data_IF_819949081883
#
_entry.id   IF_819949081883
#
_cell.length_a   1.000
_cell.length_b   1.000
_cell.length_c   1.000
_cell.angle_alpha   90.00
_cell.angle_beta   90.00
_cell.angle_gamma   90.00
#
_symmetry.space_group_name_H-M   'P 1'
#
loop_
_entity.id
_entity.type
_entity.pdbx_description
1 polymer ?
#
# COMPACT_ATOMS: atom_id res chain seq x y z
N UNK A 1 5.48 29.06 -25.31
CA UNK A 1 4.52 27.88 -25.53
C UNK A 1 4.88 26.96 -24.55
N UNK A 2 3.66 26.13 -23.89
CA UNK A 2 4.39 24.66 -22.76
C UNK A 2 5.16 23.92 -23.79
N UNK A 3 5.81 23.12 -22.98
CA UNK A 3 6.43 22.01 -23.78
C UNK A 3 6.06 20.74 -23.97
N UNK A 4 6.12 19.95 -25.33
CA UNK A 4 5.19 18.88 -25.12
C UNK A 4 5.83 17.44 -24.37
N UNK A 5 5.31 16.37 -24.54
CA UNK A 5 5.60 15.65 -23.76
C UNK A 5 6.95 14.47 -24.79
N UNK A 6 6.36 14.64 -25.69
CA UNK A 6 7.48 14.58 -26.82
C UNK A 6 8.43 15.04 -26.62
N UNK A 7 8.89 16.43 -26.62
CA UNK A 7 10.52 17.33 -26.20
C UNK A 7 10.50 17.03 -25.20
N UNK A 8 10.41 17.09 -24.52
CA UNK A 8 10.51 16.35 -22.62
C UNK A 8 11.15 14.74 -22.46
N UNK A 9 10.81 13.96 -23.24
CA UNK A 9 11.21 12.45 -23.42
C UNK A 9 12.51 12.60 -24.21
N UNK A 10 12.67 13.28 -25.41
CA UNK A 10 13.70 13.23 -25.83
C UNK A 10 14.72 14.01 -25.19
N UNK A 11 14.71 14.59 -24.65
CA UNK A 11 15.64 15.48 -23.35
C UNK A 11 16.24 14.56 -23.25
N UNK A 12 15.64 13.20 -22.09
CA UNK A 12 15.55 12.50 -20.70
C UNK A 12 16.47 11.52 -21.77
N UNK A 13 15.64 11.07 -22.85
CA UNK A 13 16.66 10.03 -23.68
C UNK A 13 18.10 10.76 -23.79
N UNK A 14 18.06 11.96 -24.00
CA UNK A 14 19.14 12.48 -24.77
C UNK A 14 20.23 12.65 -23.19
N UNK A 15 19.80 12.69 -21.91
CA UNK A 15 20.76 12.86 -20.56
C UNK A 15 20.54 14.93 -20.53
N UNK A 16 19.68 15.35 -21.25
CA UNK A 16 19.72 16.97 -21.35
C UNK A 16 18.73 17.17 -20.44
N UNK A 17 17.70 16.68 -19.86
CA UNK A 17 16.53 17.00 -19.43
C UNK A 17 16.86 18.14 -17.82
N UNK A 18 16.29 18.88 -17.55
CA UNK A 18 15.88 19.56 -16.64
C UNK A 18 14.93 19.29 -15.56
N UNK A 19 15.79 18.16 -14.62
CA UNK A 19 14.87 17.78 -13.66
C UNK A 19 15.20 18.23 -12.10
N UNK A 20 14.25 18.79 -11.62
CA UNK A 20 14.06 19.12 -10.23
C UNK A 20 13.28 18.85 -9.38
N UNK A 21 13.02 18.78 -8.26
CA UNK A 21 11.92 18.25 -7.04
C UNK A 21 11.20 19.74 -6.80
N UNK A 22 10.18 19.41 -5.99
CA UNK A 22 8.74 20.12 -5.86
C UNK A 22 9.34 21.25 -5.07
N UNK A 23 10.46 20.80 -4.09
CA UNK A 23 11.01 21.86 -3.34
C UNK A 23 11.94 23.37 -3.86
N UNK A 24 13.11 22.50 -4.59
CA UNK A 24 14.06 23.16 -5.31
C UNK A 24 13.17 24.14 -6.48
N UNK A 25 12.07 23.56 -6.98
CA UNK A 25 11.09 24.72 -7.68
C UNK A 25 10.63 26.32 -6.98
N UNK A 26 10.54 25.96 -5.80
CA UNK A 26 9.56 27.32 -4.95
C UNK A 26 11.32 27.98 -5.25
N UNK A 27 12.39 28.05 -4.82
CA UNK A 27 13.33 28.93 -4.65
C UNK A 27 13.08 29.48 -6.02
N UNK A 28 13.84 28.27 -7.25
CA UNK A 28 13.73 28.78 -8.56
C UNK A 28 12.98 29.81 -9.22
N UNK A 29 11.61 29.47 -8.67
CA UNK A 29 10.68 30.72 -9.25
C UNK A 29 11.03 31.45 -9.23
N UNK A 30 11.33 31.82 -7.18
CA UNK A 30 11.36 33.16 -6.26
C UNK A 30 12.17 33.82 -6.76
N UNK A 31 13.90 33.55 -7.44
CA UNK A 31 14.99 34.04 -8.21
C UNK A 31 14.53 34.25 -9.48
N UNK A 32 13.93 33.65 -10.26
CA UNK A 32 13.84 33.80 -11.90
C UNK A 32 12.52 34.27 -12.45
N UNK A 33 11.59 33.52 -11.55
CA UNK A 33 10.32 34.51 -12.21
C UNK A 33 9.49 33.04 -12.91
N UNK A 34 8.28 32.76 -12.88
CA UNK A 34 7.43 31.49 -12.88
C UNK A 34 7.82 31.22 -14.39
N UNK A 35 7.48 32.50 -15.63
CA UNK A 35 7.77 31.95 -17.47
C UNK A 35 9.30 31.66 -17.25
N UNK A 36 10.05 32.46 -16.24
CA UNK A 36 11.62 31.28 -16.92
C UNK A 36 11.49 30.22 -16.59
N UNK A 37 11.44 30.00 -15.42
CA UNK A 37 11.48 28.61 -14.54
C UNK A 37 10.83 27.37 -15.37
N UNK A 38 9.61 28.00 -15.76
CA UNK A 38 8.66 27.09 -16.68
C UNK A 38 9.45 26.37 -18.13
N UNK A 39 10.49 27.53 -18.87
CA UNK A 39 10.95 27.15 -19.73
C UNK A 39 12.08 26.60 -19.83
N UNK A 40 12.92 26.64 -18.35
CA UNK A 40 14.09 26.04 -18.27
C UNK A 40 13.95 24.58 -17.58
N UNK A 41 13.02 23.93 -17.17
CA UNK A 41 12.58 23.04 -15.77
C UNK A 41 11.88 22.32 -17.01
N UNK A 42 12.26 21.07 -16.94
CA UNK A 42 11.75 20.14 -18.07
C UNK A 42 10.49 19.17 -16.71
N UNK A 43 11.08 18.78 -16.08
CA UNK A 43 10.28 17.99 -15.00
C UNK A 43 10.30 18.56 -13.55
N UNK A 44 9.50 18.63 -13.12
CA UNK A 44 9.24 18.42 -11.56
C UNK A 44 9.26 17.26 -10.84
N UNK A 45 9.59 16.73 -10.28
CA UNK A 45 9.62 15.95 -9.35
C UNK A 45 9.09 15.72 -7.88
N UNK A 46 8.20 15.05 -7.63
CA UNK A 46 7.55 15.08 -5.94
C UNK A 46 7.55 13.60 -5.44
N UNK A 47 7.65 13.17 -4.61
CA UNK A 47 7.39 12.22 -3.86
C UNK A 47 7.06 12.28 -2.31
N UNK A 48 6.53 11.09 -1.38
CA UNK A 48 5.84 11.49 -0.51
C UNK A 48 5.98 10.09 -0.23
N UNK A 49 6.53 9.61 0.94
CA UNK A 49 5.95 8.25 2.17
C UNK A 49 5.17 8.82 3.14
N UNK A 50 4.25 8.00 3.22
CA UNK A 50 2.93 7.33 4.30
C UNK A 50 2.42 6.61 4.25
N UNK A 51 2.22 6.10 5.56
CA UNK A 51 1.67 5.01 5.86
C UNK A 51 0.25 5.03 5.40
N UNK A 52 -0.42 3.95 4.43
CA UNK A 52 -1.70 4.21 3.74
C UNK A 52 -2.65 2.75 4.62
N UNK A 53 -3.55 2.91 4.47
CA UNK A 53 -4.78 1.73 4.88
C UNK A 53 -5.35 1.33 3.63
N UNK A 54 -5.07 1.83 2.66
CA UNK A 54 -5.51 0.79 1.35
C UNK A 54 -4.97 0.14 0.68
N UNK A 55 -3.43 -0.08 1.29
CA UNK A 55 -2.29 -0.76 0.53
C UNK A 55 -2.58 -2.21 0.95
N UNK A 56 -2.24 -3.34 0.23
CA UNK A 56 -2.28 -4.45 0.01
C UNK A 56 -0.79 -5.21 -1.29
N UNK A 57 -1.47 -6.15 -1.35
CA UNK A 57 -0.25 -7.31 -2.09
C UNK A 57 -1.19 -8.03 -2.94
N UNK A 58 -1.52 -8.27 -4.40
CA UNK A 58 -1.48 -9.39 -4.93
C UNK A 58 -0.33 -10.08 -5.12
N UNK A 59 -0.74 -11.52 -5.32
CA UNK A 59 0.36 -12.46 -4.93
C UNK A 59 -0.54 -13.59 -6.10
N UNK A 60 0.40 -14.31 -6.72
CA UNK A 60 0.16 -15.42 -7.84
C UNK A 60 1.20 -16.71 -7.03
N UNK A 61 0.45 -17.87 -6.35
CA UNK A 61 0.79 -18.72 -6.01
C UNK A 61 1.78 -19.67 -7.13
N UNK A 62 1.36 -19.50 -8.10
CA UNK A 62 1.25 -20.35 -9.32
C UNK A 62 0.81 -21.85 -8.67
N UNK A 63 0.86 -22.65 -10.02
CA UNK A 63 0.16 -24.37 -9.54
C UNK A 63 0.54 -25.06 -8.92
N UNK A 64 -0.08 -25.67 -7.41
CA UNK A 64 0.18 -26.52 -6.62
C UNK A 64 0.26 -27.85 -7.39
N UNK A 65 0.55 -29.46 -7.30
CA UNK A 65 0.40 -30.60 -7.66
C UNK A 65 -0.08 -31.34 -6.80
N UNK A 66 -1.11 -32.23 -6.50
CA UNK A 66 -1.93 -32.04 -7.27
C UNK A 66 -2.74 -30.36 -7.16
N UNK A 67 -3.15 -29.66 -8.50
CA UNK A 67 -3.61 -28.56 -8.59
C UNK A 67 -4.81 -28.07 -7.75
N UNK A 68 -5.06 -26.73 -6.73
CA UNK A 68 -5.90 -26.07 -5.87
C UNK A 68 -6.62 -25.37 -6.89
N UNK A 69 -7.30 -24.91 -6.67
CA UNK A 69 -8.57 -24.06 -7.19
C UNK A 69 -8.66 -22.99 -6.24
N UNK A 70 -7.83 -22.17 -5.66
CA UNK A 70 -7.96 -20.98 -4.64
C UNK A 70 -9.12 -20.12 -4.29
N UNK A 71 -9.53 -19.77 -6.00
CA UNK A 71 -10.46 -19.18 -6.50
C UNK A 71 -11.94 -19.50 -5.81
N UNK A 72 -12.52 -18.70 -4.44
CA UNK A 72 -13.56 -19.09 -3.76
C UNK A 72 -13.92 -19.97 -2.31
N UNK A 73 -12.15 -20.29 -2.09
CA UNK A 73 -11.83 -20.72 -1.01
C UNK A 73 -11.82 -19.89 0.03
N UNK A 74 -10.91 -20.75 1.01
CA UNK A 74 -10.34 -19.72 2.32
C UNK A 74 -8.73 -19.70 1.89
N UNK A 75 -7.95 -18.36 2.13
CA UNK A 75 -6.43 -18.81 2.27
C UNK A 75 -6.31 -18.16 3.56
N UNK A 76 -4.93 -18.09 3.98
CA UNK A 76 -4.42 -17.72 5.25
C UNK A 76 -2.66 -17.37 4.68
N UNK A 77 -2.37 -16.41 4.92
CA UNK A 77 -0.89 -15.89 5.09
C UNK A 77 -0.27 -15.48 6.58
N UNK A 78 0.77 -16.56 7.57
CA UNK A 78 0.95 -16.53 8.86
C UNK A 78 0.05 -16.04 9.77
N UNK A 79 -1.06 -16.97 9.39
CA UNK A 79 -2.66 -16.88 9.89
C UNK A 79 -3.41 -15.69 10.08
N UNK A 80 -2.47 -14.81 8.95
CA UNK A 80 -3.78 -13.92 8.35
C UNK A 80 -4.60 -14.19 6.88
N UNK A 81 -5.66 -13.61 7.42
CA UNK A 81 -6.64 -13.76 5.97
C UNK A 81 -5.92 -13.24 4.55
N UNK A 82 -6.06 -13.89 3.69
CA UNK A 82 -5.81 -13.32 2.30
C UNK A 82 -7.25 -13.62 1.59
N UNK A 83 -7.64 -12.79 0.70
CA UNK A 83 -8.46 -12.79 -0.18
C UNK A 83 -8.61 -13.27 -1.47
N UNK A 84 -9.42 -14.89 -1.44
CA UNK A 84 -9.17 -15.70 -2.63
C UNK A 84 -10.49 -15.58 -3.71
N UNK A 85 -10.88 -14.40 -3.61
CA UNK A 85 -12.13 -14.48 -5.43
C UNK A 85 -11.59 -13.83 -6.50
N UNK A 86 -10.42 -14.18 -6.24
CA UNK A 86 -9.29 -14.21 -7.68
C UNK A 86 -9.16 -15.51 -8.44
N UNK A 87 -9.16 -15.84 -9.55
CA UNK A 87 -9.17 -16.78 -10.62
C UNK A 87 -8.80 -17.79 -9.72
N UNK A 88 -7.26 -18.26 -9.82
CA UNK A 88 -7.36 -19.91 -9.40
C UNK A 88 -6.19 -20.37 -8.37
N UNK A 89 -4.86 -19.42 -8.43
CA UNK A 89 -4.00 -19.06 -7.57
C UNK A 89 -3.61 -18.00 -7.52
N UNK A 90 -4.73 -17.42 -7.46
CA UNK A 90 -4.02 -15.28 -7.23
C UNK A 90 -5.10 -14.91 -5.73
N UNK A 91 -4.41 -14.61 -4.79
CA UNK A 91 -4.75 -13.71 -3.55
C UNK A 91 -4.38 -12.71 -3.59
N UNK A 92 -5.34 -11.64 -2.56
CA UNK A 92 -4.78 -10.39 -2.17
C UNK A 92 -4.96 -10.19 -0.84
N UNK A 93 -3.42 -9.81 -0.29
CA UNK A 93 -3.37 -9.31 1.44
C UNK A 93 -3.93 -7.86 1.59
N UNK A 94 -4.67 -7.80 2.14
CA UNK A 94 -4.54 -5.91 2.76
C UNK A 94 -4.01 -5.95 3.56
N UNK A 95 -3.16 -4.65 3.86
CA UNK A 95 -2.39 -4.26 4.70
C UNK A 95 -2.88 -4.07 6.50
N UNK A 96 -4.19 -4.12 6.50
CA UNK A 96 -5.05 -4.01 7.80
C UNK A 96 -5.64 -4.96 7.99
N UNK A 97 -5.14 -6.36 7.13
CA UNK A 97 -5.61 -7.74 7.72
C UNK A 97 -5.15 -8.16 8.89
N UNK A 98 -6.22 -8.72 9.76
CA UNK A 98 -5.61 -8.86 11.09
C UNK A 98 -6.00 -10.46 11.34
N UNK A 99 -5.30 -11.49 11.89
CA UNK A 99 -5.80 -12.83 12.21
C UNK A 99 -7.04 -12.85 12.95
N UNK A 100 -7.66 -14.21 12.78
CA UNK A 100 -9.25 -14.08 13.30
C UNK A 100 -9.31 -13.65 14.45
N UNK A 101 -8.40 -14.71 15.03
CA UNK A 101 -7.98 -14.72 16.93
C UNK A 101 -7.72 -13.44 17.51
N UNK A 102 -6.74 -12.29 16.40
CA UNK A 102 -6.81 -11.27 17.13
C UNK A 102 -7.26 -10.52 18.33
N UNK A 103 -7.22 -10.31 19.75
CA UNK A 103 -7.86 -10.16 20.88
C UNK A 103 -8.78 -8.34 20.23
N UNK A 104 -8.01 -7.69 19.15
CA UNK A 104 -8.48 -6.28 18.80
C UNK A 104 -8.47 -5.37 19.96
N UNK A 105 -9.89 -4.83 19.80
CA UNK A 105 -9.76 -3.98 21.19
C UNK A 105 -10.66 -4.65 22.64
N UNK A 106 -10.72 -6.06 22.46
CA UNK A 106 -11.31 -6.91 23.68
C UNK A 106 -10.57 -6.44 24.85
N UNK A 107 -9.50 -6.03 25.02
CA UNK A 107 -8.86 -5.20 26.17
C UNK A 107 -8.24 -4.00 25.70
N UNK A 108 -8.67 -2.96 25.68
CA UNK A 108 -8.70 -1.96 25.33
C UNK A 108 -7.35 -0.98 26.17
N UNK A 109 -5.99 -0.68 25.40
CA UNK A 109 -5.80 -0.64 24.07
C UNK A 109 -5.88 -1.81 23.30
N UNK A 110 -6.22 -2.47 22.68
CA UNK A 110 -5.79 -3.56 21.76
C UNK A 110 -3.92 -3.29 21.23
N UNK A 111 -2.96 -4.37 21.34
CA UNK A 111 -1.39 -4.47 20.62
C UNK A 111 -1.60 -4.65 19.34
N UNK A 112 -2.49 -5.60 18.56
CA UNK A 112 -2.16 -5.22 17.15
C UNK A 112 -0.98 -5.84 16.69
N UNK A 113 -0.29 -7.12 17.58
CA UNK A 113 1.13 -7.48 17.28
C UNK A 113 1.54 -7.71 15.76
N UNK A 114 0.68 -8.13 15.07
CA UNK A 114 0.50 -8.85 13.96
C UNK A 114 -0.42 -9.17 12.92
N UNK A 115 -0.41 -8.82 11.59
CA UNK A 115 -1.54 -8.33 10.89
C UNK A 115 -0.64 -8.12 9.40
N UNK A 116 -1.70 -7.80 8.48
CA UNK A 116 -1.17 -8.20 7.01
C UNK A 116 0.10 -7.03 6.41
N UNK A 117 -0.39 -6.19 6.98
CA UNK A 117 1.30 -5.24 6.65
C UNK A 117 2.83 -5.61 7.43
N UNK A 118 2.84 -6.42 8.27
CA UNK A 118 3.98 -7.38 8.83
C UNK A 118 3.92 -8.72 7.47
N UNK A 119 3.48 -9.37 7.36
CA UNK A 119 2.96 -10.35 6.17
C UNK A 119 3.83 -9.87 4.98
N UNK A 120 3.35 -8.77 4.41
CA UNK A 120 3.95 -8.20 3.59
C UNK A 120 5.38 -7.71 3.76
N UNK A 121 5.79 -6.96 4.70
CA UNK A 121 7.02 -6.71 5.03
C UNK A 121 7.87 -8.16 4.70
N UNK A 122 8.06 -8.71 5.41
CA UNK A 122 8.36 -10.60 5.79
C UNK A 122 8.54 -10.59 4.14
N UNK A 123 7.62 -11.26 3.51
CA UNK A 123 7.69 -11.26 2.19
C UNK A 123 8.62 -10.91 1.49
N UNK A 124 8.53 -9.21 1.30
CA UNK A 124 9.48 -8.48 0.43
C UNK A 124 11.45 -8.76 1.00
N UNK A 125 11.07 -8.68 2.76
CA UNK A 125 12.34 -9.26 3.29
C UNK A 125 12.89 -10.42 2.62
N UNK A 126 11.77 -11.60 2.42
CA UNK A 126 12.29 -12.93 1.25
C UNK A 126 12.33 -13.92 2.77
N UNK A 127 11.74 -13.51 4.02
CA UNK A 127 11.47 -14.53 4.88
C UNK A 127 10.27 -15.67 4.25
N UNK A 128 10.05 -16.81 4.69
CA UNK A 128 9.49 -18.00 4.30
C UNK A 128 7.65 -17.42 5.40
N UNK A 129 6.60 -17.79 4.30
CA UNK A 129 5.29 -17.23 4.86
C UNK A 129 4.70 -18.47 4.92
N UNK A 130 4.36 -19.05 6.19
CA UNK A 130 3.14 -20.23 6.04
C UNK A 130 1.98 -19.87 5.14
N UNK A 131 1.48 -20.41 4.29
CA UNK A 131 0.27 -20.29 3.31
C UNK A 131 -0.71 -21.82 4.02
N UNK A 132 -1.71 -21.84 3.91
CA UNK A 132 -3.01 -22.33 4.39
C UNK A 132 -4.21 -21.82 3.50
N UNK A 133 -4.34 -22.90 2.69
CA UNK A 133 -5.46 -22.61 1.72
C UNK A 133 -6.28 -24.17 1.94
N UNK A 134 -7.93 -23.60 2.09
CA UNK A 134 -9.31 -24.82 1.25
C UNK A 134 -9.66 -24.00 0.65
N UNK A 135 -10.12 -25.27 -0.24
CA UNK A 135 -10.95 -25.19 -1.49
C UNK A 135 -11.93 -26.21 -1.78
N UNK A 136 -12.87 -25.91 -2.60
CA UNK A 136 -13.82 -27.06 -3.40
C UNK A 136 -12.73 -27.99 -4.70
N UNK A 137 -13.09 -28.94 -4.43
CA UNK A 137 -12.68 -30.05 -5.58
C UNK A 137 -13.27 -29.94 -6.71
N UNK A 138 -12.07 -29.67 -8.15
CA UNK A 138 -13.31 -30.10 -8.93
C UNK A 138 -12.25 -31.21 -9.89
N UNK A 139 -12.63 -31.79 -10.90
CA UNK A 139 -11.89 -32.36 -11.86
C UNK A 139 -10.24 -32.12 -12.57
N UNK A 140 -10.42 -30.77 -12.43
CA UNK A 140 -8.67 -29.80 -12.91
C UNK A 140 -8.67 -29.33 -11.80
N UNK A 141 -8.84 -29.71 -10.81
CA UNK A 141 -8.52 -28.92 -9.32
C UNK A 141 -8.63 -29.63 -7.96
N UNK A 142 -7.87 -31.07 -8.56
CA UNK A 142 -8.53 -31.77 -7.45
C UNK A 142 -8.47 -31.67 -5.41
N UNK A 143 -7.28 -31.16 -5.44
CA UNK A 143 -6.59 -30.82 -4.17
C UNK A 143 -7.49 -29.51 -3.48
N UNK A 144 -8.13 -29.97 -2.15
CA UNK A 144 -8.64 -29.61 -1.67
C UNK A 144 -8.15 -28.42 -0.02
N UNK A 145 -7.31 -28.89 -0.06
CA UNK A 145 -6.53 -27.96 1.12
C UNK A 145 -4.90 -27.96 0.55
N UNK A 146 -4.49 -27.06 0.88
CA UNK A 146 -2.74 -26.46 1.22
C UNK A 146 -2.02 -26.36 1.68
N UNK A 147 -1.41 -27.10 2.59
CA UNK A 147 -0.17 -26.06 3.64
C UNK A 147 0.83 -26.37 3.07
N UNK A 148 1.62 -25.10 2.90
CA UNK A 148 3.01 -24.83 2.58
C UNK A 148 3.65 -23.94 3.22
N UNK A 149 5.21 -23.52 3.13
CA UNK A 149 5.80 -22.59 3.13
C UNK A 149 6.08 -21.42 1.57
N UNK A 150 5.80 -20.59 1.27
CA UNK A 150 5.81 -19.75 0.37
C UNK A 150 7.11 -18.61 0.83
N UNK A 151 7.84 -18.77 -0.50
CA UNK A 151 9.21 -16.97 -0.48
C UNK A 151 8.64 -16.59 -1.63
N UNK A 152 9.25 -14.95 -1.78
CA UNK A 152 8.84 -13.93 -2.76
C UNK A 152 9.56 -14.46 -4.05
N UNK A 153 10.41 -15.22 -4.04
CA UNK A 153 11.25 -16.38 -4.60
C UNK A 153 10.54 -17.12 -5.56
N UNK A 154 9.74 -17.90 -4.65
CA UNK A 154 8.82 -18.64 -5.36
C UNK A 154 7.51 -18.53 -6.19
N UNK A 155 7.43 -17.08 -5.77
CA UNK A 155 5.67 -16.57 -6.69
C UNK A 155 5.90 -16.44 -8.14
N UNK A 156 5.15 -16.58 -8.94
CA UNK A 156 4.88 -16.04 -10.15
C UNK A 156 4.95 -14.36 -10.39
N UNK A 157 3.97 -13.82 -9.60
CA UNK A 157 3.78 -12.41 -9.50
C UNK A 157 3.64 -11.76 -7.62
N UNK A 158 4.01 -10.62 -7.49
CA UNK A 158 3.87 -10.12 -6.40
C UNK A 158 3.42 -8.94 -6.57
N UNK A 159 2.51 -7.85 -6.55
CA UNK A 159 2.39 -6.68 -7.07
C UNK A 159 1.79 -5.78 -5.99
N UNK A 160 2.80 -5.21 -5.14
CA UNK A 160 2.37 -4.18 -4.16
C UNK A 160 1.20 -3.36 -4.73
N UNK A 161 -0.06 -3.03 -4.38
CA UNK A 161 -1.02 -2.67 -4.86
C UNK A 161 -1.86 -1.63 -4.07
N UNK A 162 -2.21 -0.51 -4.46
CA UNK A 162 -2.69 0.27 -3.30
C UNK A 162 -4.07 0.55 -3.84
N UNK A 163 -5.48 0.41 -3.21
CA UNK A 163 -6.80 0.44 -3.77
C UNK A 163 -7.29 1.77 -4.26
N UNK A 164 -6.65 2.91 -3.01
CA UNK A 164 -7.08 4.39 -3.50
C UNK A 164 -6.13 5.25 -2.75
N UNK A 165 -4.70 6.05 -3.93
CA UNK A 165 -4.15 7.16 -3.73
C UNK A 165 -4.33 8.40 -3.85
N UNK A 166 -5.24 8.32 -5.21
CA UNK A 166 -5.49 10.18 -5.05
C UNK A 166 -6.30 10.62 -4.10
N UNK A 167 -5.69 11.67 -3.32
CA UNK A 167 -6.84 12.69 -2.52
C UNK A 167 -6.46 13.99 -2.76
N UNK A 168 -7.31 14.77 -3.14
CA UNK A 168 -7.26 16.23 -2.83
C UNK A 168 -6.40 16.82 -1.85
N UNK A 169 -7.23 16.74 -0.72
CA UNK A 169 -7.07 16.79 0.95
C UNK A 169 -7.81 15.87 1.49
N UNK A 170 -7.23 15.46 2.67
CA UNK A 170 -8.31 14.46 3.89
C UNK A 170 -8.74 15.48 4.85
N UNK A 171 -9.08 14.85 6.15
CA UNK A 171 -9.87 15.05 6.98
C UNK A 171 -8.81 15.49 7.85
N UNK A 172 -9.05 16.27 8.30
CA UNK A 172 -8.66 16.57 10.09
C UNK A 172 -8.95 16.21 11.00
N UNK A 173 -8.44 15.11 12.10
CA UNK A 173 -9.29 14.74 13.55
C UNK A 173 -9.49 15.58 14.47
N UNK A 174 -10.15 15.83 15.14
CA UNK A 174 -10.31 16.85 16.35
C UNK A 174 -11.35 16.03 17.07
N UNK A 175 -10.85 16.23 18.65
CA UNK A 175 -12.05 16.31 19.28
C UNK A 175 -12.36 17.15 20.05
N UNK A 176 -14.04 17.75 20.69
CA UNK A 176 -14.81 18.69 20.59
C UNK A 176 -15.11 18.45 22.27
N UNK A 177 -15.22 17.16 22.50
CA UNK A 177 -15.67 16.31 23.83
C UNK A 177 -14.82 16.83 25.09
N UNK A 178 -14.96 16.67 26.35
CA UNK A 178 -14.75 17.07 27.52
C UNK A 178 -13.23 15.74 27.95
N UNK A 179 -13.85 14.49 27.10
CA UNK A 179 -13.32 13.31 27.32
C UNK A 179 -12.10 12.87 26.04
N UNK A 180 -10.96 12.08 26.46
CA UNK A 180 -10.08 11.54 25.59
C UNK A 180 -10.49 10.62 24.92
N UNK A 181 -10.64 10.94 23.08
CA UNK A 181 -11.20 9.70 22.03
C UNK A 181 -9.75 9.05 22.07
N UNK A 182 -10.60 7.58 21.52
CA UNK A 182 -9.25 6.88 21.33
C UNK A 182 -9.57 6.42 19.77
N UNK A 183 -8.67 6.80 18.54
CA UNK A 183 -9.26 6.00 17.59
C UNK A 183 -8.05 5.33 17.11
N UNK A 184 -8.17 4.79 15.41
CA UNK A 184 -7.33 4.17 14.90
C UNK A 184 -6.57 4.55 14.36
N UNK A 185 -6.70 6.22 14.17
CA UNK A 185 -5.36 7.50 14.02
C UNK A 185 -4.49 7.78 15.34
N UNK A 186 -4.78 7.30 16.44
CA UNK A 186 -4.07 7.73 17.43
C UNK A 186 -5.00 8.51 18.54
N UNK A 187 -4.88 9.10 19.75
CA UNK A 187 -5.39 9.45 20.94
C UNK A 187 -5.62 11.54 20.52
N UNK A 188 -6.88 11.23 20.23
CA UNK A 188 -7.97 13.02 20.42
C UNK A 188 -7.85 13.08 21.76
N UNK A 189 -7.29 14.51 22.24
CA UNK A 189 -7.47 14.66 23.89
C UNK A 189 -8.40 15.80 23.50
N UNK A 190 -8.96 15.95 24.94
CA UNK A 190 -10.22 16.82 24.73
C UNK A 190 -10.32 18.23 24.27
N UNK A 191 -11.09 19.02 24.01
CA UNK A 191 -11.14 20.54 23.98
C UNK A 191 -10.40 20.88 22.80
N UNK A 192 -10.39 20.25 21.86
CA UNK A 192 -9.03 20.41 21.04
C UNK A 192 -7.38 20.37 21.19
N UNK A 193 -7.14 19.54 22.38
CA UNK A 193 -5.87 19.51 22.49
C UNK A 193 -4.63 19.06 21.76
N UNK A 194 -5.54 18.53 20.69
CA UNK A 194 -4.90 17.98 19.31
C UNK A 194 -5.09 18.09 18.30
N UNK A 195 -4.49 17.59 17.02
CA UNK A 195 -5.21 17.23 15.43
C UNK A 195 -4.42 16.17 15.41
N UNK A 196 -5.10 15.16 14.81
CA UNK A 196 -4.61 14.14 13.55
C UNK A 196 -4.83 13.88 12.98
N UNK A 197 -3.86 14.41 11.50
CA UNK A 197 -3.92 14.42 10.32
C UNK A 197 -2.60 13.97 9.25
N UNK A 198 -3.02 13.33 8.25
CA UNK A 198 -1.36 13.27 6.83
C UNK A 198 -1.97 13.59 5.74
N UNK A 199 -0.92 14.13 5.23
CA UNK A 199 -1.26 15.05 3.79
C UNK A 199 0.60 15.04 3.55
N UNK A 200 0.34 15.17 2.19
CA UNK A 200 1.62 15.22 1.33
C UNK A 200 2.18 16.87 1.88
N UNK A 201 0.97 17.87 2.18
CA UNK A 201 1.58 19.24 3.00
C UNK A 201 1.79 20.10 1.27
N UNK A 202 2.98 20.60 1.87
CA UNK A 202 3.77 21.36 0.66
C UNK A 202 3.93 21.21 -0.63
N UNK A 203 4.06 19.36 -1.21
CA UNK A 203 4.19 18.42 -1.92
C UNK A 203 2.50 18.08 -2.90
N UNK A 204 1.61 18.49 -1.78
CA UNK A 204 0.38 17.87 -2.73
C UNK A 204 0.33 19.29 -3.69
N UNK A 205 -0.37 18.65 -4.61
CA UNK A 205 -0.44 19.43 -5.87
C UNK A 205 -1.84 20.43 -5.62
#
# INVERSE_FOLDING_TARGET
MAKTIEEINEKIQQGKAVVITAEEIIDLVKQKGLQKTAQEVDVVTTGTFGPMCSSGAFLNIGHSKPRIKLGGGRTYLNDVLAYTGLAATDIFIGANALPDDDPRNRVYPGEFNYGGGHVIEELVAGKDIRLVATAYGTDCYPRRRLETWINIKDLNETVLFNIRNAYQNYNVAVNLSERTLYTYMGILKPDLGNANYSSAGQLSP
#
